data_IF_065623981652
#
_entry.id   IF_065623981652
#
_cell.length_a   1.000
_cell.length_b   1.000
_cell.length_c   1.000
_cell.angle_alpha   90.00
_cell.angle_beta   90.00
_cell.angle_gamma   90.00
#
_symmetry.space_group_name_H-M   'P 1'
#
loop_
_entity.id
_entity.type
_entity.pdbx_description
1 polymer ?
#
# COMPACT_ATOMS: atom_id res chain seq x y z
N UNK A 1 6.66 -6.00 14.97
CA UNK A 1 5.40 -5.64 15.64
C UNK A 1 5.17 -4.05 14.52
N UNK A 2 3.91 -3.67 14.37
CA UNK A 2 3.18 -2.84 13.67
C UNK A 2 3.14 -1.49 14.61
N UNK A 3 3.34 -0.45 13.92
CA UNK A 3 3.13 0.95 14.92
C UNK A 3 2.73 2.18 13.94
N UNK A 4 2.45 3.11 14.36
CA UNK A 4 2.14 4.32 14.02
C UNK A 4 2.75 5.05 13.32
N UNK A 5 3.19 5.65 11.84
CA UNK A 5 4.24 6.42 11.66
C UNK A 5 4.11 7.84 12.09
N UNK A 6 5.52 8.11 12.19
CA UNK A 6 5.38 9.74 12.65
C UNK A 6 6.13 10.40 11.14
N UNK A 7 5.55 11.69 11.19
CA UNK A 7 6.54 12.90 10.27
C UNK A 7 7.66 12.39 9.52
N UNK A 8 8.65 12.09 10.83
CA UNK A 8 10.01 11.63 10.03
C UNK A 8 10.32 10.75 9.37
N UNK A 9 9.17 9.56 9.65
CA UNK A 9 9.46 8.63 8.63
C UNK A 9 9.33 8.75 7.27
N UNK A 10 8.68 9.77 6.78
CA UNK A 10 8.41 10.47 5.39
C UNK A 10 9.09 9.65 4.32
N UNK A 11 10.21 9.79 4.25
CA UNK A 11 11.62 9.72 3.62
C UNK A 11 11.93 8.09 3.66
N UNK A 12 12.00 7.40 4.89
CA UNK A 12 12.50 6.35 5.42
C UNK A 12 11.25 5.45 4.21
N UNK A 13 9.94 5.96 4.15
CA UNK A 13 8.83 5.13 3.54
C UNK A 13 8.98 5.09 2.13
N UNK A 14 8.88 6.48 1.69
CA UNK A 14 9.65 6.63 0.37
C UNK A 14 10.43 5.58 -0.28
N UNK A 15 11.18 5.90 0.56
CA UNK A 15 12.78 4.98 -0.27
C UNK A 15 12.55 3.47 0.38
N UNK A 16 11.46 2.93 1.07
CA UNK A 16 10.88 1.37 0.62
C UNK A 16 9.75 1.25 -0.46
N UNK A 17 8.70 2.16 -0.39
CA UNK A 17 8.22 2.34 -1.92
C UNK A 17 8.82 2.30 -3.31
N UNK A 18 10.10 3.30 -3.51
CA UNK A 18 10.75 3.18 -4.71
C UNK A 18 11.54 1.56 -4.50
N UNK A 19 12.07 1.25 -3.62
CA UNK A 19 12.52 0.22 -3.82
C UNK A 19 11.90 -1.11 -4.15
N UNK A 20 10.72 -0.97 -3.37
CA UNK A 20 9.61 -2.51 -3.56
C UNK A 20 9.35 -2.18 -4.64
N UNK A 21 8.95 -1.21 -5.68
CA UNK A 21 8.51 -0.93 -6.62
C UNK A 21 9.41 -1.70 -8.35
N UNK A 22 10.92 -1.03 -7.74
CA UNK A 22 11.52 -1.54 -8.37
C UNK A 22 12.38 -3.21 -8.68
N UNK A 23 11.79 -3.77 -7.43
CA UNK A 23 11.98 -5.15 -7.77
C UNK A 23 11.28 -5.88 -8.61
N UNK A 24 10.32 -5.30 -9.00
CA UNK A 24 9.54 -6.16 -10.00
C UNK A 24 9.70 -5.68 -11.75
N UNK A 25 11.20 -5.41 -11.45
CA UNK A 25 12.08 -5.39 -13.02
C UNK A 25 11.53 -4.01 -13.45
N UNK A 26 10.88 -2.78 -13.36
CA UNK A 26 10.73 -2.16 -13.81
C UNK A 26 11.97 -1.19 -14.28
N UNK A 27 12.64 -0.23 -15.45
CA UNK A 27 13.00 0.45 -16.08
C UNK A 27 13.19 1.34 -15.15
N UNK A 28 15.09 2.15 -14.71
CA UNK A 28 14.84 3.06 -14.01
C UNK A 28 13.80 4.18 -14.30
N UNK A 29 13.97 4.54 -15.51
CA UNK A 29 12.88 5.89 -16.46
C UNK A 29 11.87 5.61 -15.32
N UNK A 30 11.09 4.66 -15.67
CA UNK A 30 9.76 4.12 -14.96
C UNK A 30 9.81 4.29 -13.71
N UNK A 31 10.44 3.84 -13.20
CA UNK A 31 10.66 4.08 -11.46
C UNK A 31 10.76 5.68 -11.20
N UNK A 32 11.49 6.19 -11.90
CA UNK A 32 12.00 7.80 -11.66
C UNK A 32 10.49 8.16 -11.90
N UNK A 33 9.73 8.02 -12.95
CA UNK A 33 8.31 9.01 -13.50
C UNK A 33 7.11 8.42 -12.33
N UNK A 34 7.77 7.58 -11.52
CA UNK A 34 6.11 7.07 -10.28
C UNK A 34 7.12 7.87 -8.98
N UNK A 35 7.92 8.46 -9.32
CA UNK A 35 8.45 9.50 -7.81
C UNK A 35 7.95 10.06 -6.85
N UNK A 36 7.27 10.88 -7.65
CA UNK A 36 6.43 12.01 -7.00
C UNK A 36 5.33 11.17 -6.69
N UNK A 37 4.16 10.23 -7.71
CA UNK A 37 3.07 9.48 -6.97
C UNK A 37 3.15 8.16 -6.00
N UNK A 38 4.98 7.74 -5.88
CA UNK A 38 5.14 7.20 -4.84
C UNK A 38 5.72 7.96 -3.44
N UNK A 39 5.99 9.06 -3.49
CA UNK A 39 6.63 9.98 -2.64
C UNK A 39 5.43 10.01 -1.55
N UNK A 40 6.10 9.26 -0.08
CA UNK A 40 5.41 9.51 1.11
C UNK A 40 5.60 10.89 2.06
N UNK A 41 4.26 12.18 1.86
CA UNK A 41 5.00 13.14 2.27
C UNK A 41 4.61 13.19 3.68
N UNK A 42 5.06 14.14 4.50
CA UNK A 42 4.89 14.19 5.78
C UNK A 42 3.36 15.04 6.13
N UNK A 43 2.34 15.42 5.29
CA UNK A 43 1.21 16.01 5.48
C UNK A 43 -0.02 14.53 5.45
N UNK A 44 0.64 13.60 4.44
CA UNK A 44 0.43 12.26 4.56
C UNK A 44 -0.25 11.74 5.58
N UNK A 45 1.21 11.73 6.27
CA UNK A 45 1.23 11.22 7.32
C UNK A 45 0.17 11.67 8.81
N UNK A 46 0.28 12.81 8.61
CA UNK A 46 -0.87 13.81 9.68
C UNK A 46 -1.94 13.79 9.26
N UNK A 47 -2.43 13.72 7.68
CA UNK A 47 -3.68 13.53 7.65
C UNK A 47 -4.30 11.87 7.25
N UNK A 48 -3.35 11.05 7.18
CA UNK A 48 -3.83 9.25 6.81
C UNK A 48 -3.56 8.78 8.10
N UNK A 49 -4.18 7.50 8.18
CA UNK A 49 -3.33 6.29 9.28
C UNK A 49 -2.57 5.65 8.18
N UNK A 50 -1.47 5.78 8.62
CA UNK A 50 0.16 5.18 8.33
C UNK A 50 0.57 4.24 9.43
N UNK A 51 1.10 3.27 8.80
CA UNK A 51 1.88 2.30 10.06
C UNK A 51 2.70 1.59 9.26
N UNK A 52 3.59 1.77 10.03
CA UNK A 52 4.99 0.20 9.28
C UNK A 52 5.13 -0.48 10.54
N UNK A 53 6.05 -1.78 9.63
CA UNK A 53 6.45 -2.77 10.21
C UNK A 53 7.79 -2.80 10.55
N UNK A 54 7.73 -3.34 12.02
CA UNK A 54 9.22 -3.13 12.53
C UNK A 54 9.74 -4.79 12.53
N UNK A 55 11.03 -4.96 12.11
CA UNK A 55 11.60 -6.11 12.74
C UNK A 55 13.31 -5.95 12.52
N UNK A 56 14.02 -6.15 13.63
CA UNK A 56 14.99 -6.38 14.34
C UNK A 56 15.61 -4.97 14.36
N UNK A 57 14.47 -3.66 14.77
CA UNK A 57 14.46 -2.78 14.73
C UNK A 57 14.87 -1.45 13.00
N UNK A 58 14.70 -2.57 12.63
CA UNK A 58 14.38 -1.69 11.05
C UNK A 58 13.16 -1.91 10.04
N UNK A 59 12.63 -0.85 9.93
CA UNK A 59 11.61 -0.89 8.85
C UNK A 59 11.55 -1.53 8.07
N UNK A 60 10.66 -2.32 8.08
CA UNK A 60 11.01 -3.40 5.99
C UNK A 60 9.58 -3.26 5.36
N UNK A 61 8.52 -2.51 6.01
CA UNK A 61 7.39 -2.41 5.27
C UNK A 61 6.40 -1.66 6.11
N UNK A 62 4.97 -0.95 5.04
CA UNK A 62 4.60 -0.05 5.24
C UNK A 62 2.97 -0.20 4.89
N UNK A 63 2.14 0.64 5.16
CA UNK A 63 0.54 0.80 4.71
C UNK A 63 0.38 2.28 5.11
N UNK A 64 -0.72 2.90 4.15
CA UNK A 64 -1.06 4.02 4.15
C UNK A 64 -2.94 3.68 4.09
N UNK A 65 -3.37 3.69 4.66
CA UNK A 65 -5.12 3.75 4.97
C UNK A 65 -5.65 5.55 4.48
N UNK A 66 -6.52 5.87 3.68
CA UNK A 66 -6.55 6.73 3.49
C UNK A 66 -8.11 7.54 4.53
N UNK A 67 -8.68 8.64 4.41
CA UNK A 67 -9.68 8.70 5.48
C UNK A 67 -11.01 8.28 5.12
N UNK A 68 -11.75 7.42 5.88
CA UNK A 68 -12.81 6.53 5.18
C UNK A 68 -14.31 7.67 4.64
N UNK A 69 -14.59 6.99 3.79
CA UNK A 69 -16.12 7.80 3.13
C UNK A 69 -16.74 7.14 2.29
N UNK A 70 -18.07 7.53 2.89
CA UNK A 70 -19.34 6.16 2.71
C UNK A 70 -19.00 5.07 2.91
N UNK A 71 -18.69 4.58 4.08
CA UNK A 71 -18.06 3.26 4.54
C UNK A 71 -17.40 2.56 3.62
N UNK A 72 -16.34 3.16 2.74
CA UNK A 72 -15.50 2.33 2.20
C UNK A 72 -14.36 3.80 2.63
N UNK A 73 -13.07 2.45 2.87
CA UNK A 73 -11.56 2.97 2.29
C UNK A 73 -10.92 2.44 1.60
N UNK A 74 -9.71 3.57 1.14
CA UNK A 74 -8.81 2.87 0.66
C UNK A 74 -7.72 2.52 0.80
N UNK A 75 -6.91 1.48 0.84
CA UNK A 75 -5.21 1.39 0.70
C UNK A 75 -4.69 1.78 0.16
N UNK A 76 -4.29 3.01 0.25
CA UNK A 76 -3.36 3.64 -1.22
C UNK A 76 -2.08 3.19 -1.38
N UNK A 77 -1.55 2.74 -0.08
CA UNK A 77 -0.15 2.18 -0.24
C UNK A 77 0.20 1.00 0.69
N UNK A 78 0.65 -0.24 0.35
CA UNK A 78 1.15 -1.04 0.87
C UNK A 78 2.38 -1.93 0.55
N UNK A 79 3.28 -1.22 1.07
CA UNK A 79 4.97 -1.65 0.00
C UNK A 79 5.80 -2.77 1.50
N UNK A 80 6.63 -3.83 0.98
CA UNK A 80 7.49 -4.35 1.51
C UNK A 80 8.66 -4.34 0.99
N UNK A 81 9.76 -4.18 1.70
CA UNK A 81 11.34 -4.17 1.29
C UNK A 81 11.28 -5.34 0.81
N UNK A 82 12.17 -5.41 -0.31
CA UNK A 82 12.59 -6.67 -1.27
C UNK A 82 12.83 -7.95 -0.08
N UNK A 83 14.53 -7.03 0.58
CA UNK A 83 14.45 -8.14 1.58
C UNK A 83 13.71 -9.13 2.41
N UNK A 84 12.64 -8.80 2.36
CA UNK A 84 11.09 -9.51 3.37
C UNK A 84 9.90 -10.18 2.31
N UNK A 85 9.92 -9.65 1.19
CA UNK A 85 9.42 -10.01 -0.20
C UNK A 85 9.23 -12.12 0.61
N UNK A 86 8.19 -12.75 0.40
CA UNK A 86 7.73 -14.02 0.65
C UNK A 86 7.74 -14.13 2.18
N UNK A 87 8.34 -13.22 3.00
CA UNK A 87 8.21 -13.51 4.37
C UNK A 87 6.86 -13.13 5.52
N UNK A 88 5.64 -13.47 4.79
CA UNK A 88 4.27 -13.27 5.04
C UNK A 88 4.12 -11.73 5.92
N UNK A 89 5.09 -10.60 5.55
CA UNK A 89 5.35 -9.14 6.10
C UNK A 89 4.05 -8.45 5.81
N UNK A 90 3.58 -8.63 4.14
CA UNK A 90 2.70 -8.03 3.08
C UNK A 90 1.49 -8.69 3.67
N UNK A 91 1.19 -9.87 4.45
CA UNK A 91 0.11 -10.97 4.65
C UNK A 91 -0.47 -9.59 5.94
N UNK A 92 0.70 -9.33 7.07
CA UNK A 92 0.37 -9.40 8.20
C UNK A 92 0.16 -7.59 8.48
N UNK A 93 0.87 -6.55 7.56
CA UNK A 93 0.46 -5.61 7.23
C UNK A 93 -1.04 -5.28 6.40
N UNK A 94 -1.28 -6.20 6.02
CA UNK A 94 -2.80 -6.11 5.38
C UNK A 94 -3.54 -6.37 6.05
N UNK A 95 -3.66 -7.96 6.85
CA UNK A 95 -4.58 -7.91 7.99
C UNK A 95 -4.91 -7.01 9.23
N UNK A 96 -3.67 -6.15 9.20
CA UNK A 96 -3.72 -5.07 10.32
C UNK A 96 -4.20 -4.15 9.70
N UNK A 97 -4.00 -3.81 8.58
CA UNK A 97 -5.37 -2.61 7.97
C UNK A 97 -6.68 -2.84 7.74
N UNK A 98 -7.17 -3.89 7.74
CA UNK A 98 -8.30 -4.62 7.42
C UNK A 98 -8.87 -4.20 8.76
N UNK A 99 -8.09 -4.85 9.93
CA UNK A 99 -8.63 -5.10 11.58
C UNK A 99 -8.68 -3.28 11.71
N UNK A 100 -8.06 -2.57 11.72
CA UNK A 100 -7.90 -0.90 11.43
C UNK A 100 -9.33 -0.45 11.03
N UNK A 101 -9.67 -1.08 9.38
CA UNK A 101 -10.87 -0.51 8.88
C UNK A 101 -12.25 -1.01 9.62
N UNK A 102 -12.30 -2.83 9.99
CA UNK A 102 -13.32 -2.80 10.91
C UNK A 102 -13.49 -2.21 12.31
N UNK A 103 -12.82 -1.85 12.95
CA UNK A 103 -12.85 -0.91 14.12
C UNK A 103 -13.27 0.55 13.81
N UNK A 104 -13.64 0.77 12.32
CA UNK A 104 -14.10 1.94 12.10
C UNK A 104 -15.13 1.87 11.17
N UNK A 105 -15.90 0.63 11.66
CA UNK A 105 -17.42 -0.33 10.73
C UNK A 105 -17.42 0.14 9.37
N UNK A 106 -16.45 0.36 8.74
CA UNK A 106 -15.95 0.10 7.49
C UNK A 106 -16.18 -1.25 6.89
N UNK A 107 -17.31 -1.26 5.49
CA UNK A 107 -17.65 -2.51 4.84
C UNK A 107 -16.77 -2.60 3.62
N UNK A 108 -16.37 -1.64 3.05
CA UNK A 108 -15.67 -2.42 1.82
C UNK A 108 -14.26 -1.40 1.77
N UNK A 109 -13.19 -2.00 1.61
CA UNK A 109 -11.59 -1.44 1.25
C UNK A 109 -11.53 -2.12 -0.05
N UNK A 110 -10.72 -0.43 -0.64
CA UNK A 110 -10.49 -0.42 -2.35
C UNK A 110 -9.04 -0.59 -1.98
N UNK A 111 -8.47 -0.92 -3.42
CA UNK A 111 -7.24 -0.24 -3.50
C UNK A 111 -7.09 -0.49 -5.44
N UNK A 112 -5.51 0.56 -5.78
CA UNK A 112 -5.10 0.35 -6.89
C UNK A 112 -4.43 -0.48 -6.72
N UNK A 113 -4.42 -1.70 -7.72
CA UNK A 113 -3.32 -2.58 -7.66
C UNK A 113 -2.08 -2.43 -8.57
N UNK A 114 -0.95 -2.74 -8.15
CA UNK A 114 0.00 -3.06 -8.78
C UNK A 114 -0.26 -4.48 -9.97
N UNK A 115 -0.35 -4.39 -11.30
CA UNK A 115 -0.64 -6.08 -12.38
C UNK A 115 0.56 -6.86 -11.14
N UNK A 116 1.68 -6.70 -11.16
CA UNK A 116 2.33 -7.87 -10.15
C UNK A 116 1.81 -8.64 -8.60
N UNK A 117 1.70 -7.41 -8.19
CA UNK A 117 0.35 -7.51 -7.15
C UNK A 117 -0.89 -7.95 -7.16
N UNK A 118 -1.41 -8.08 -8.21
CA UNK A 118 -3.02 -8.21 -8.05
C UNK A 118 -3.05 -10.12 -7.66
N UNK A 119 -2.38 -11.01 -7.71
CA UNK A 119 -2.48 -12.45 -7.57
C UNK A 119 -2.20 -12.25 -5.49
N UNK A 120 -1.53 -11.56 -5.47
CA UNK A 120 -1.37 -11.18 -3.53
C UNK A 120 -2.69 -11.10 -2.86
N UNK A 121 -3.25 -9.58 -3.93
CA UNK A 121 -4.44 -9.03 -3.40
C UNK A 121 -5.77 -10.20 -3.59
N UNK A 122 -6.22 -11.14 -4.84
CA UNK A 122 -6.39 -12.12 -5.08
C UNK A 122 -6.69 -13.26 -3.86
N UNK A 123 -5.47 -13.52 -3.66
CA UNK A 123 -5.21 -14.59 -2.31
C UNK A 123 -5.93 -14.52 -0.97
N UNK A 124 -5.82 -12.92 -0.88
CA UNK A 124 -6.86 -12.24 -0.01
C UNK A 124 -7.91 -12.13 0.64
N UNK A 125 -8.87 -12.55 -0.56
CA UNK A 125 -10.14 -12.50 -0.79
C UNK A 125 -10.83 -11.21 -1.97
N UNK A 126 -9.43 -10.29 -1.78
CA UNK A 126 -9.95 -8.94 -2.87
C UNK A 126 -10.29 -9.53 -4.52
N UNK A 127 -11.43 -8.98 -5.14
CA UNK A 127 -11.91 -9.04 -6.42
C UNK A 127 -11.61 -7.81 -7.32
N UNK A 128 -11.22 -7.91 -8.33
CA UNK A 128 -10.95 -7.03 -9.32
C UNK A 128 -12.57 -6.51 -10.07
N UNK A 129 -12.71 -5.36 -9.76
CA UNK A 129 -14.26 -4.94 -10.42
C UNK A 129 -13.84 -3.99 -11.92
N UNK A 130 -12.78 -3.09 -12.12
CA UNK A 130 -12.28 -2.24 -12.93
C UNK A 130 -11.14 -2.22 -12.95
N UNK A 131 -11.26 -1.22 -14.49
CA UNK A 131 -9.42 -1.43 -14.70
C UNK A 131 -9.80 0.76 -14.53
N UNK A 132 -8.39 1.12 -14.07
CA UNK A 132 -8.32 2.59 -14.42
C UNK A 132 -7.24 3.45 -14.85
N UNK A 133 -7.03 4.19 -15.93
CA UNK A 133 -5.61 4.31 -15.79
C UNK A 133 -4.90 5.06 -15.37
N UNK A 134 -3.64 4.94 -15.13
CA UNK A 134 -2.67 5.49 -14.03
C UNK A 134 -2.52 6.92 -14.92
N UNK A 135 -0.99 7.64 -13.86
CA UNK A 135 -0.72 8.84 -14.45
C UNK A 135 -0.12 8.58 -15.16
N UNK A 136 0.48 7.53 -15.91
CA UNK A 136 0.99 7.28 -16.90
C UNK A 136 0.31 6.61 -17.86
N UNK A 137 0.40 7.58 -19.48
CA UNK A 137 -0.51 7.05 -19.92
C UNK A 137 -0.38 5.76 -20.89
N UNK A 138 -1.80 4.74 -21.30
CA UNK A 138 -1.74 3.73 -21.60
C UNK A 138 -1.34 2.82 -20.43
N UNK A 139 -1.50 2.89 -19.22
CA UNK A 139 -0.91 2.14 -18.09
C UNK A 139 -2.23 1.98 -17.44
N UNK A 140 -3.20 0.62 -17.57
CA UNK A 140 -4.21 0.32 -16.41
C UNK A 140 -3.84 -0.78 -15.26
N UNK A 141 -4.21 0.03 -14.45
CA UNK A 141 -4.28 -0.36 -12.58
C UNK A 141 -5.54 -1.37 -12.64
N UNK A 142 -5.54 -2.34 -12.10
CA UNK A 142 -6.68 -3.30 -11.36
C UNK A 142 -7.11 -2.32 -10.25
N UNK A 143 -8.30 -1.84 -10.69
CA UNK A 143 -9.29 -1.86 -9.30
C UNK A 143 -10.34 -2.85 -8.32
N UNK A 144 -9.67 -3.23 -7.23
CA UNK A 144 -9.30 -4.09 -6.59
C UNK A 144 -10.56 -3.91 -4.88
N UNK A 145 -11.59 -4.70 -4.75
CA UNK A 145 -12.34 -4.50 -3.69
C UNK A 145 -12.27 -5.68 -2.56
N UNK A 146 -12.05 -5.34 -1.43
CA UNK A 146 -12.77 -6.34 -0.29
C UNK A 146 -13.93 -6.12 -0.08
N UNK A 147 -14.56 -7.13 0.41
CA UNK A 147 -16.15 -6.69 1.28
C UNK A 147 -15.50 -7.15 2.44
N UNK A 148 -15.48 -6.27 3.80
CA UNK A 148 -15.29 -6.74 5.27
C UNK A 148 -16.10 -7.07 5.99
N UNK A 149 -17.72 -6.99 5.61
CA UNK A 149 -18.98 -7.43 6.40
C UNK A 149 -19.58 -9.04 5.24
#
# INVERSE_FOLDING_TARGET
>A
MIEKANIKDAELLTSIALTSKAYWGYSKELINSWKDDLTVSPKMIEEMMVYKFISNQKTIGFYILNQPQNNTIELEFLFVHPDAIGQKVGKQLLSHAIEKSNNLNIETMTLLADPNAQPFYESQGFISTEKKESSIPNRFLPLMKLNLK
#
